data_IF_458247129064
#
_entry.id   IF_458247129064
#
_cell.length_a   1.000
_cell.length_b   1.000
_cell.length_c   1.000
_cell.angle_alpha   90.00
_cell.angle_beta   90.00
_cell.angle_gamma   90.00
#
_symmetry.space_group_name_H-M   'P 1'
#
loop_
_entity.id
_entity.type
_entity.pdbx_description
1 polymer ?
#
# COMPACT_ATOMS: atom_id res chain seq x y z
N UNK A 1 -19.93 -18.49 3.64
CA UNK A 1 -18.55 -18.05 3.09
C UNK A 1 -17.59 -18.00 4.48
N UNK A 2 -16.26 -19.15 4.70
CA UNK A 2 -15.61 -19.23 5.40
C UNK A 2 -14.86 -17.56 5.33
N UNK A 3 -14.47 -17.25 6.63
CA UNK A 3 -13.93 -16.24 6.42
C UNK A 3 -12.41 -15.94 6.18
N UNK A 4 -11.87 -17.11 6.23
CA UNK A 4 -10.46 -17.82 5.73
C UNK A 4 -10.45 -17.15 4.34
N UNK A 5 -11.24 -16.99 3.54
CA UNK A 5 -11.19 -17.46 1.80
C UNK A 5 -11.80 -15.80 1.49
N UNK A 6 -11.85 -14.64 2.45
CA UNK A 6 -12.17 -13.48 1.82
C UNK A 6 -11.39 -12.85 1.26
N UNK A 7 -11.32 -12.34 0.03
CA UNK A 7 -10.31 -11.70 -0.61
C UNK A 7 -10.13 -9.93 0.51
N UNK A 8 -8.83 -9.71 0.09
CA UNK A 8 -8.33 -8.30 0.93
C UNK A 8 -9.22 -7.64 0.37
N UNK A 9 -9.80 -6.66 0.87
CA UNK A 9 -10.95 -5.42 0.78
C UNK A 9 -9.82 -4.55 1.12
N UNK A 10 -10.45 -2.84 0.41
CA UNK A 10 -10.04 -1.80 0.34
C UNK A 10 -11.40 -0.92 0.98
N UNK A 11 -11.58 -0.06 2.08
CA UNK A 11 -11.98 0.30 3.01
C UNK A 11 -11.42 2.23 2.43
N UNK A 12 -12.40 3.07 1.63
CA UNK A 12 -11.65 4.45 1.56
C UNK A 12 -11.91 5.08 2.78
N UNK A 13 -10.60 5.83 2.97
CA UNK A 13 -10.70 6.36 4.29
C UNK A 13 -10.84 7.92 4.16
N UNK A 14 -10.12 8.33 2.94
CA UNK A 14 -10.25 9.68 2.09
C UNK A 14 -8.70 9.96 1.19
N UNK A 15 -8.44 11.02 0.71
CA UNK A 15 -7.54 11.93 0.06
C UNK A 15 -6.30 12.03 0.96
N UNK A 16 -5.09 12.47 0.53
CA UNK A 16 -4.17 12.98 0.57
C UNK A 16 -4.42 14.53 1.12
N UNK A 17 -3.75 15.37 2.12
CA UNK A 17 -3.73 16.70 1.86
C UNK A 17 -2.70 17.09 1.02
N UNK A 18 -3.27 17.93 0.14
CA UNK A 18 -2.60 18.85 -1.07
C UNK A 18 -1.30 19.29 -0.24
N UNK A 19 -0.94 20.15 0.53
CA UNK A 19 -0.30 21.17 1.05
C UNK A 19 -0.27 21.23 2.69
N UNK A 20 0.52 19.70 2.79
CA UNK A 20 0.30 19.64 4.27
C UNK A 20 1.19 20.44 5.20
N UNK A 21 1.42 20.23 6.51
CA UNK A 21 2.43 20.64 7.77
C UNK A 21 4.00 20.28 7.26
N UNK A 22 4.79 21.28 7.08
CA UNK A 22 6.29 20.62 6.85
C UNK A 22 6.41 19.62 8.52
N UNK A 23 7.04 18.60 8.69
CA UNK A 23 7.24 18.06 9.55
C UNK A 23 8.64 17.25 9.21
N UNK A 24 9.99 17.82 9.90
CA UNK A 24 11.08 17.52 9.62
C UNK A 24 11.61 16.73 10.87
N UNK A 25 11.50 15.22 10.63
CA UNK A 25 12.24 14.42 11.43
C UNK A 25 14.27 13.99 11.28
N UNK A 26 15.00 14.40 12.17
CA UNK A 26 16.20 14.01 12.14
C UNK A 26 16.42 12.58 11.59
N UNK A 27 17.18 12.30 10.88
CA UNK A 27 17.65 10.85 10.40
C UNK A 27 18.79 10.87 11.29
N UNK A 28 19.23 9.63 11.39
CA UNK A 28 20.48 9.37 12.34
C UNK A 28 21.25 8.83 11.18
N UNK A 29 22.46 9.30 10.65
CA UNK A 29 23.61 9.04 9.76
C UNK A 29 23.45 7.44 9.74
N UNK A 30 23.99 7.09 8.52
CA UNK A 30 24.48 5.50 8.07
C UNK A 30 25.66 5.48 9.04
N UNK A 31 26.26 5.82 9.68
CA UNK A 31 27.01 5.20 10.35
C UNK A 31 26.16 4.96 11.83
N UNK A 32 25.22 5.15 12.33
CA UNK A 32 24.85 4.82 13.34
C UNK A 32 24.59 3.15 13.73
N UNK A 33 24.89 2.62 14.38
CA UNK A 33 24.25 1.28 14.59
C UNK A 33 23.56 0.91 15.93
N UNK A 34 22.88 0.24 15.99
CA UNK A 34 21.81 -0.63 16.88
C UNK A 34 23.23 -1.03 18.01
N UNK A 35 22.69 -0.26 19.28
CA UNK A 35 23.54 -0.45 20.51
C UNK A 35 25.10 -0.01 20.65
N UNK A 36 25.51 1.19 19.67
CA UNK A 36 26.47 1.67 19.65
C UNK A 36 25.90 3.01 19.69
N UNK A 37 26.89 3.70 20.66
CA UNK A 37 26.75 5.41 20.75
C UNK A 37 27.74 6.00 19.75
N UNK A 38 27.22 6.83 18.92
CA UNK A 38 27.50 7.50 17.67
C UNK A 38 28.11 8.50 18.32
N UNK A 39 29.39 9.28 17.53
CA UNK A 39 30.05 10.61 18.24
C UNK A 39 28.86 11.67 18.36
N UNK A 40 28.61 12.47 18.68
CA UNK A 40 27.63 13.42 18.43
C UNK A 40 28.12 14.24 17.16
N UNK A 41 29.13 14.58 16.17
CA UNK A 41 29.15 15.37 15.05
C UNK A 41 28.45 13.87 13.56
N UNK A 42 28.32 12.49 14.26
CA UNK A 42 27.95 11.98 12.96
C UNK A 42 26.36 11.65 13.17
N UNK A 43 25.78 12.54 13.69
CA UNK A 43 24.03 12.29 14.41
C UNK A 43 22.94 12.63 13.15
N UNK A 44 23.31 13.95 12.88
CA UNK A 44 22.15 14.06 12.00
C UNK A 44 22.17 14.78 10.29
N UNK A 45 22.20 13.92 9.16
CA UNK A 45 23.33 13.61 8.17
C UNK A 45 21.95 14.49 7.42
N UNK A 46 20.28 14.73 7.82
CA UNK A 46 19.28 14.76 6.97
C UNK A 46 18.32 14.96 7.87
N UNK A 47 17.51 15.64 7.22
CA UNK A 47 15.81 15.58 7.81
C UNK A 47 15.20 14.37 7.20
N UNK A 48 14.11 13.91 7.50
CA UNK A 48 12.73 13.05 6.92
C UNK A 48 11.10 13.80 7.54
N UNK A 49 10.58 13.77 6.33
CA UNK A 49 9.31 14.00 5.93
C UNK A 49 8.78 12.78 5.52
N UNK A 50 7.98 12.78 6.44
CA UNK A 50 6.80 11.20 6.56
C UNK A 50 6.24 11.60 4.91
N UNK A 51 5.54 12.87 5.28
CA UNK A 51 4.95 13.01 3.84
C UNK A 51 5.52 13.12 2.52
N UNK A 52 6.63 13.74 2.11
CA UNK A 52 7.36 13.33 1.15
C UNK A 52 7.95 11.64 1.05
N UNK A 53 7.92 11.55 1.93
CA UNK A 53 8.41 9.78 2.42
C UNK A 53 7.22 8.96 1.85
N UNK A 54 6.21 8.87 1.82
CA UNK A 54 5.11 8.12 1.96
C UNK A 54 4.44 8.52 0.44
N UNK A 55 4.52 9.62 0.14
CA UNK A 55 2.96 10.53 -0.96
C UNK A 55 3.94 11.45 -1.78
N UNK A 56 4.30 10.85 -3.11
CA UNK A 56 4.89 11.46 -3.93
C UNK A 56 3.94 12.57 -4.66
N UNK A 57 3.00 12.13 -4.93
CA UNK A 57 2.02 13.01 -5.48
C UNK A 57 0.71 13.25 -4.60
N UNK A 58 0.72 14.32 -3.92
CA UNK A 58 -0.78 14.61 -2.96
C UNK A 58 -2.15 14.52 -3.66
N UNK A 59 -1.86 15.25 -5.06
CA UNK A 59 -3.37 15.28 -5.57
C UNK A 59 -3.82 13.62 -6.34
N UNK A 60 -3.21 13.07 -5.93
CA UNK A 60 -2.93 11.65 -6.72
C UNK A 60 -3.39 10.32 -5.84
N UNK A 61 -3.47 11.05 -4.85
CA UNK A 61 -3.07 9.98 -3.36
C UNK A 61 -4.24 9.97 -2.73
N UNK A 62 -4.45 8.72 -1.96
CA UNK A 62 -5.95 8.24 -1.27
C UNK A 62 -5.15 7.19 -0.58
N UNK A 63 -6.08 7.05 0.58
CA UNK A 63 -5.84 6.09 1.71
C UNK A 63 -6.77 5.11 2.05
N UNK A 64 -6.22 3.86 1.99
CA UNK A 64 -7.52 2.53 2.40
C UNK A 64 -6.87 1.80 3.59
N UNK A 65 -8.52 1.48 3.89
CA UNK A 65 -7.61 0.55 5.42
C UNK A 65 -8.25 -1.11 4.54
N UNK A 66 -6.91 -1.93 4.68
CA UNK A 66 -6.99 -3.45 3.99
C UNK A 66 -8.05 -4.26 5.21
N UNK A 67 -8.72 -4.91 4.84
CA UNK A 67 -9.58 -5.77 5.22
C UNK A 67 -9.20 -6.85 4.96
N UNK A 68 -8.82 -8.32 5.35
CA UNK A 68 -8.96 -9.62 5.17
C UNK A 68 -7.51 -9.69 4.82
N UNK A 69 -7.07 -11.37 4.41
CA UNK A 69 -5.71 -11.91 4.63
C UNK A 69 -5.25 -12.46 3.50
N UNK A 70 -5.69 -12.21 2.23
CA UNK A 70 -5.52 -12.88 1.02
C UNK A 70 -4.21 -12.39 0.68
N UNK A 71 -3.01 -11.08 0.91
CA UNK A 71 -2.50 -10.61 0.76
C UNK A 71 -0.94 -10.95 2.04
N UNK A 72 -1.48 -11.55 2.72
CA UNK A 72 -0.21 -11.74 3.97
C UNK A 72 0.74 -11.91 3.87
N UNK A 73 1.42 -12.67 2.77
CA UNK A 73 2.70 -12.93 2.10
C UNK A 73 3.69 -12.01 1.58
N UNK A 74 2.71 -10.65 1.17
CA UNK A 74 3.13 -9.33 0.49
C UNK A 74 3.71 -8.51 2.08
N UNK A 75 3.09 -9.20 2.94
CA UNK A 75 3.51 -8.33 3.67
C UNK A 75 2.30 -7.00 4.21
N UNK A 76 1.26 -7.60 3.44
CA UNK A 76 -0.07 -6.42 4.05
C UNK A 76 -1.03 -7.22 4.55
N UNK A 77 -1.28 -7.02 6.11
CA UNK A 77 -2.68 -7.42 7.01
C UNK A 77 -3.50 -6.35 6.76
N UNK A 78 -4.65 -7.44 7.90
CA UNK A 78 -5.87 -6.73 7.81
C UNK A 78 -5.61 -5.98 8.81
N UNK A 79 -6.14 -4.61 8.86
CA UNK A 79 -6.25 -3.09 9.41
C UNK A 79 -5.25 -2.41 8.93
N UNK A 80 -3.86 -2.88 8.27
CA UNK A 80 -3.24 -1.71 7.10
C UNK A 80 -3.65 -1.15 6.62
N UNK A 81 -2.98 0.35 6.57
CA UNK A 81 -3.45 1.72 5.91
C UNK A 81 -2.73 1.61 5.09
N UNK A 82 -3.81 1.60 3.43
CA UNK A 82 -2.86 1.38 1.82
C UNK A 82 -2.49 2.73 1.56
N UNK A 83 -1.21 2.75 1.23
CA UNK A 83 -1.06 4.38 0.18
C UNK A 83 -1.51 3.76 -0.97
N UNK A 84 -2.06 5.02 -1.73
CA UNK A 84 -2.43 4.31 -3.43
C UNK A 84 -2.24 5.59 -4.10
N UNK A 85 -1.14 5.82 -4.87
CA UNK A 85 -1.07 6.60 -5.96
C UNK A 85 -2.19 6.22 -7.30
N UNK A 86 -2.71 7.31 -7.55
CA UNK A 86 -3.32 7.05 -8.94
C UNK A 86 -2.38 7.37 -10.36
N UNK A 87 -1.31 8.86 -9.87
CA UNK A 87 -0.48 8.80 -11.16
C UNK A 87 0.54 7.70 -11.34
N UNK A 88 0.66 6.78 -10.64
CA UNK A 88 1.64 5.91 -10.94
C UNK A 88 0.90 4.81 -12.37
N UNK A 89 1.37 4.85 -13.57
CA UNK A 89 1.63 3.54 -14.34
C UNK A 89 1.39 2.42 -13.45
N UNK A 90 0.30 1.35 -13.56
CA UNK A 90 0.51 0.31 -13.18
C UNK A 90 1.48 -0.70 -13.97
N UNK A 91 2.31 -2.17 -12.94
CA UNK A 91 2.99 -2.99 -14.13
C UNK A 91 2.82 -4.36 -13.38
N UNK A 92 3.20 -4.97 -14.38
CA UNK A 92 3.27 -6.63 -13.69
C UNK A 92 3.96 -6.68 -12.98
N UNK A 93 3.58 -7.37 -11.83
CA UNK A 93 4.12 -7.61 -10.30
C UNK A 93 3.66 -6.44 -9.31
N UNK A 94 3.08 -5.36 -9.79
CA UNK A 94 2.68 -4.12 -8.82
C UNK A 94 1.80 -4.60 -7.77
N UNK A 95 1.78 -4.11 -6.59
CA UNK A 95 0.30 -4.45 -5.75
C UNK A 95 -0.71 -3.37 -6.39
N UNK A 96 -1.78 -3.80 -6.30
CA UNK A 96 -2.75 -2.95 -7.24
C UNK A 96 -3.99 -2.86 -6.33
N UNK A 97 -4.75 -2.09 -6.25
CA UNK A 97 -6.59 -1.77 -5.77
C UNK A 97 -7.26 -2.09 -7.06
N UNK A 98 -8.11 -3.22 -7.33
CA UNK A 98 -8.47 -3.56 -8.31
C UNK A 98 -10.44 -3.40 -8.26
N UNK A 99 -11.05 -2.35 -9.08
CA UNK A 99 -12.13 -1.99 -8.90
C UNK A 99 -12.74 -2.27 -10.32
N UNK A 100 -14.38 -2.84 -10.19
CA UNK A 100 -15.05 -3.12 -11.55
C UNK A 100 -16.87 -3.05 -11.05
N UNK A 101 -17.55 -2.46 -11.75
CA UNK A 101 -18.92 -2.79 -11.42
C UNK A 101 -19.26 -1.62 -10.47
N UNK A 102 -18.59 -0.73 -9.69
CA UNK A 102 -18.90 0.05 -8.48
C UNK A 102 -18.82 -1.26 -7.41
N UNK A 103 -18.27 -2.11 -7.56
CA UNK A 103 -17.71 -3.26 -6.46
C UNK A 103 -16.75 -2.74 -5.34
N UNK A 104 -16.86 -3.18 -4.16
CA UNK A 104 -15.54 -3.19 -3.06
C UNK A 104 -13.92 -3.39 -3.48
N UNK A 105 -13.13 -2.58 -4.09
CA UNK A 105 -11.79 -2.52 -4.78
C UNK A 105 -11.64 -4.16 -3.91
N UNK A 106 -10.62 -4.57 -4.64
CA UNK A 106 -9.82 -5.81 -4.07
C UNK A 106 -8.61 -5.32 -3.99
N UNK A 107 -7.38 -6.15 -3.35
CA UNK A 107 -6.28 -5.52 -3.05
C UNK A 107 -5.14 -6.65 -3.46
N UNK A 108 -4.76 -6.84 -4.62
CA UNK A 108 -4.16 -8.07 -5.58
C UNK A 108 -2.59 -7.47 -5.93
N UNK A 109 -2.48 -8.60 -6.95
CA UNK A 109 -1.22 -8.65 -7.41
C UNK A 109 -1.47 -8.66 -8.79
N UNK A 110 -0.83 -7.53 -9.79
CA UNK A 110 -1.10 -7.66 -10.68
C UNK A 110 -0.67 -8.58 -11.71
N UNK A 111 -1.00 -9.59 -12.71
CA UNK A 111 -0.73 -10.00 -13.87
C UNK A 111 -0.98 -9.61 -14.95
N UNK A 112 -0.68 -8.88 -15.99
CA UNK A 112 -1.10 -8.86 -17.41
C UNK A 112 -0.98 -9.86 -18.48
N UNK A 113 -1.93 -10.20 -18.93
CA UNK A 113 -1.89 -11.10 -20.40
C UNK A 113 -1.80 -10.64 -21.44
N UNK A 114 -1.79 -11.21 -22.54
CA UNK A 114 -2.22 -10.50 -23.84
C UNK A 114 -3.26 -10.12 -23.92
N UNK A 115 -4.60 -10.90 -23.71
CA UNK A 115 -5.48 -10.66 -23.99
C UNK A 115 -6.48 -10.53 -22.59
N UNK A 116 -6.11 -10.07 -21.58
CA UNK A 116 -6.86 -9.69 -20.24
C UNK A 116 -5.46 -9.54 -18.83
N UNK A 117 -6.15 -9.45 -17.45
CA UNK A 117 -5.58 -9.32 -16.60
C UNK A 117 -6.05 -10.50 -15.73
N UNK A 118 -5.01 -10.86 -14.78
CA UNK A 118 -5.29 -12.17 -14.01
C UNK A 118 -4.65 -11.22 -12.43
N UNK A 119 -5.44 -11.60 -11.25
CA UNK A 119 -5.51 -10.55 -10.28
C UNK A 119 -4.77 -11.87 -9.11
N UNK A 120 -3.41 -11.72 -8.60
CA UNK A 120 -2.89 -13.33 -7.89
C UNK A 120 -3.42 -12.36 -6.86
N UNK A 121 -3.26 -13.38 -5.47
CA UNK A 121 -3.05 -13.14 -4.06
C UNK A 121 -1.67 -13.53 -3.46
N UNK A 122 -1.55 -12.52 -2.58
CA UNK A 122 0.16 -13.58 -2.48
C UNK A 122 -0.36 -14.37 -0.68
N UNK A 123 -1.42 -15.37 -1.17
CA UNK A 123 -1.41 -16.44 0.02
C UNK A 123 -2.26 -17.34 -0.93
N UNK A 124 -1.70 -18.88 -0.86
CA UNK A 124 -1.83 -19.81 -1.36
C UNK A 124 -3.29 -20.62 -1.38
N UNK A 125 -3.59 -19.90 -0.77
CA UNK A 125 -4.86 -20.62 -0.11
C UNK A 125 -6.63 -19.71 -0.88
N UNK A 126 -5.68 -19.12 -1.36
CA UNK A 126 -6.66 -18.08 -2.85
C UNK A 126 -6.74 -18.45 -3.85
N UNK A 127 -7.59 -18.69 -4.52
CA UNK A 127 -7.64 -18.61 -6.44
C UNK A 127 -7.22 -17.55 -6.69
N UNK A 128 -6.99 -17.68 -7.99
CA UNK A 128 -6.35 -16.18 -9.02
C UNK A 128 -8.09 -15.64 -9.21
N UNK A 129 -8.00 -14.56 -9.31
CA UNK A 129 -9.20 -13.62 -9.52
C UNK A 129 -9.28 -13.35 -11.17
N UNK A 130 -10.39 -13.72 -11.82
CA UNK A 130 -10.30 -12.63 -12.73
C UNK A 130 -11.25 -12.27 -13.34
N UNK A 131 -11.10 -10.75 -13.53
CA UNK A 131 -12.52 -10.14 -13.82
C UNK A 131 -12.86 -10.18 -14.74
N UNK A 132 -14.61 -10.08 -15.17
CA UNK A 132 -15.54 -10.49 -16.17
C UNK A 132 -14.71 -9.64 -17.52
N UNK A 133 -14.55 -10.28 -18.73
CA UNK A 133 -14.58 -9.91 -19.64
C UNK A 133 -14.90 -8.71 -20.13
N UNK A 134 -16.20 -8.69 -20.01
CA UNK A 134 -17.18 -7.21 -20.55
C UNK A 134 -16.86 -6.28 -19.71
N UNK A 135 -16.39 -5.71 -18.66
CA UNK A 135 -16.07 -4.88 -17.35
C UNK A 135 -15.27 -4.30 -17.81
N UNK A 136 -14.95 -2.96 -17.61
CA UNK A 136 -13.64 -1.97 -17.20
C UNK A 136 -13.18 -2.34 -15.81
N UNK A 137 -12.04 -2.37 -15.80
CA UNK A 137 -11.21 -2.73 -14.36
C UNK A 137 -10.34 -1.50 -14.31
N UNK A 138 -11.04 -0.96 -12.87
CA UNK A 138 -10.16 0.34 -12.90
C UNK A 138 -8.71 -0.24 -11.64
N UNK A 139 -7.41 0.39 -12.55
CA UNK A 139 -6.12 -0.24 -11.24
C UNK A 139 -5.78 1.21 -10.71
N UNK A 140 -5.71 0.64 -9.60
CA UNK A 140 -4.40 1.78 -9.06
C UNK A 140 -3.10 1.49 -7.90
N UNK A 141 -2.42 1.97 -7.95
CA UNK A 141 -0.78 1.20 -7.39
C UNK A 141 -0.55 1.91 -5.96
N UNK A 142 -0.85 0.45 -5.08
CA UNK A 142 -0.22 0.96 -3.90
C UNK A 142 1.14 0.96 -3.73
N UNK A 143 1.60 2.25 -3.06
CA UNK A 143 2.66 2.45 -3.47
C UNK A 143 3.74 2.10 -1.89
N UNK A 144 2.91 2.40 -0.47
CA UNK A 144 3.08 1.44 0.49
C UNK A 144 2.23 1.64 1.27
N UNK A 145 2.46 0.49 2.31
CA UNK A 145 1.95 0.20 3.98
C UNK A 145 1.70 0.79 4.69
N UNK A 146 1.11 1.28 5.50
CA UNK A 146 1.71 1.86 7.02
C UNK A 146 0.90 0.73 8.17
N UNK A 147 1.45 0.63 9.03
CA UNK A 147 1.20 0.01 10.11
C UNK A 147 1.61 0.10 11.66
N UNK A 148 0.74 0.46 12.82
CA UNK A 148 0.65 1.02 13.66
C UNK A 148 1.33 -0.50 14.06
N UNK A 149 2.15 -0.61 15.27
CA UNK A 149 2.25 -1.92 16.04
C UNK A 149 1.86 -2.02 17.50
N UNK A 150 1.72 -1.29 17.80
CA UNK A 150 0.68 -0.89 19.48
C UNK A 150 -0.35 -0.14 19.16
N UNK A 151 -1.91 -0.53 19.18
CA UNK A 151 -2.81 0.03 18.99
C UNK A 151 -3.32 1.15 19.87
N UNK A 152 -4.67 1.42 19.87
CA UNK A 152 -4.53 2.77 21.12
C UNK A 152 -4.73 2.37 22.44
N UNK A 153 -4.45 2.86 23.34
CA UNK A 153 -4.05 2.66 24.68
C UNK A 153 -5.13 3.94 25.67
#
# INVERSE_FOLDING_TARGET
>A
MNAQFLNTTAQFLGAAAIDPPFLRLPVVGARARLGFPSPADDFLDDTLDLNNLLIRNPAATFFYRAHGNSMIRAGILSGDILVVDRSVTVQNGDVVLACWSGETPVCKILRGLPDGIELHSANPNYPVLIPPAEVEVELSCVIDVVRQLVGER
#
